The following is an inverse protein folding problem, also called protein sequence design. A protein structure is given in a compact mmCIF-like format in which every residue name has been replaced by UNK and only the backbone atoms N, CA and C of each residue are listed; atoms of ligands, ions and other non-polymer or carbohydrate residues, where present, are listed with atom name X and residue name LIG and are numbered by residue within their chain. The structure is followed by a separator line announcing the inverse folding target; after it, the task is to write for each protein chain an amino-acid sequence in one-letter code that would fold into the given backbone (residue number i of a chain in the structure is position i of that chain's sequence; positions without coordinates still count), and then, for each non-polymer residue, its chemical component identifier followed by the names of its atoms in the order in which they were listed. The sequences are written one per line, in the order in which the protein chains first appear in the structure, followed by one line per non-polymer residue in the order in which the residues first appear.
data_IF_624779165440
#
_entry.id   IF_624779165440
#
_cell.length_a   1.000
_cell.length_b   1.000
_cell.length_c   1.000
_cell.angle_alpha   90.00
_cell.angle_beta   90.00
_cell.angle_gamma   90.00
#
_symmetry.space_group_name_H-M   'P 1'
#
loop_
_entity.id
_entity.type
_entity.pdbx_description
1 polymer ?
#
# COMPACT_ATOMS: atom_id res chain seq x y z
N UNK A 1 10.04 7.47 11.32
CA UNK A 1 8.89 7.25 10.90
C UNK A 1 8.86 5.51 11.05
N UNK A 2 7.72 4.46 11.39
CA UNK A 2 7.51 3.46 11.47
C UNK A 2 6.58 2.56 10.00
N UNK A 3 7.13 2.33 9.01
CA UNK A 3 6.07 1.89 8.46
C UNK A 3 5.58 0.52 7.76
N UNK A 4 4.43 -0.11 7.69
CA UNK A 4 3.87 -1.43 7.16
C UNK A 4 3.67 -1.64 5.55
N UNK A 5 4.16 -2.45 4.92
CA UNK A 5 3.59 -2.23 3.31
C UNK A 5 2.75 -3.26 3.14
N UNK A 6 1.69 -3.20 2.41
CA UNK A 6 0.77 -4.61 2.34
C UNK A 6 1.16 -5.08 0.61
N UNK A 7 0.92 -6.35 0.89
CA UNK A 7 1.31 -6.74 -0.43
C UNK A 7 0.06 -8.41 -0.98
N UNK A 8 0.26 -8.16 -2.51
CA UNK A 8 -0.09 -9.75 -2.72
C UNK A 8 0.96 -10.58 -2.78
N UNK A 9 0.68 -11.92 -3.24
CA UNK A 9 1.54 -13.07 -3.41
C UNK A 9 2.22 -12.68 -4.48
N UNK A 10 2.22 -11.93 -5.21
CA UNK A 10 2.90 -11.53 -6.89
C UNK A 10 4.55 -10.39 -6.11
N UNK A 11 3.63 -9.67 -5.30
CA UNK A 11 4.86 -8.13 -4.85
C UNK A 11 5.59 -9.05 -3.46
N UNK A 12 4.80 -9.72 -2.42
CA UNK A 12 5.69 -10.33 -1.66
C UNK A 12 6.63 -11.61 -2.17
N UNK A 13 6.69 -11.92 -3.42
CA UNK A 13 7.18 -13.06 -3.73
C UNK A 13 6.40 -14.36 -3.18
N UNK A 14 5.77 -14.40 -2.18
CA UNK A 14 5.73 -15.80 -2.11
C UNK A 14 4.66 -16.71 -3.34
N UNK A 15 4.09 -16.47 -3.91
CA UNK A 15 3.56 -17.24 -4.54
C UNK A 15 3.92 -16.68 -6.38
N UNK A 16 3.34 -17.43 -7.57
CA UNK A 16 3.02 -16.64 -8.51
C UNK A 16 1.78 -15.84 -8.82
N UNK A 17 1.58 -15.38 -10.16
CA UNK A 17 0.09 -14.83 -10.50
C UNK A 17 -1.25 -16.04 -10.46
N UNK A 18 -0.95 -17.23 -10.33
CA UNK A 18 -1.79 -18.36 -9.79
C UNK A 18 -2.11 -18.80 -9.13
N UNK A 19 -0.81 -18.40 -7.78
CA UNK A 19 -1.13 -18.76 -6.81
C UNK A 19 -2.31 -17.89 -5.26
N UNK A 20 -3.06 -17.38 -6.14
CA UNK A 20 -4.23 -16.22 -5.45
C UNK A 20 -4.42 -16.70 -4.10
N UNK A 21 -4.34 -18.13 -3.70
CA UNK A 21 -4.64 -18.30 -2.33
C UNK A 21 -3.92 -18.15 -1.56
N UNK A 22 -2.62 -17.51 -1.63
CA UNK A 22 -1.69 -17.49 -0.37
C UNK A 22 -2.49 -17.31 0.84
N UNK A 23 -2.06 -17.80 1.59
CA UNK A 23 -3.23 -17.19 3.24
C UNK A 23 -2.27 -15.89 3.97
N UNK A 24 -3.25 -14.99 4.77
CA UNK A 24 -2.74 -14.09 5.60
C UNK A 24 -1.36 -14.02 5.80
N UNK A 25 -0.22 -13.28 5.94
CA UNK A 25 0.80 -13.77 6.25
C UNK A 25 1.54 -12.67 7.11
N UNK A 26 2.40 -12.43 8.16
CA UNK A 26 3.32 -11.31 8.22
C UNK A 26 4.57 -11.47 7.78
N UNK A 27 5.69 -10.66 7.72
CA UNK A 27 7.30 -10.91 7.58
C UNK A 27 8.19 -9.51 8.38
N UNK A 28 8.40 -9.71 9.28
CA UNK A 28 9.18 -8.97 9.93
C UNK A 28 10.43 -7.78 8.69
N UNK A 29 11.02 -8.91 8.65
CA UNK A 29 11.80 -7.99 7.02
C UNK A 29 11.14 -7.29 6.19
N UNK A 30 11.92 -6.06 5.58
CA UNK A 30 11.71 -5.45 4.16
C UNK A 30 11.79 -6.75 3.23
N UNK A 31 10.29 -7.12 2.27
CA UNK A 31 10.89 -7.62 1.12
C UNK A 31 10.17 -7.05 -0.19
N UNK A 32 10.17 -7.49 -1.31
CA UNK A 32 9.40 -6.32 -2.59
C UNK A 32 9.93 -5.36 -2.88
N UNK A 33 9.02 -4.78 -3.42
CA UNK A 33 9.25 -3.23 -3.10
C UNK A 33 9.86 -2.48 -2.25
N UNK A 34 9.77 -2.94 -0.94
CA UNK A 34 10.23 -2.52 0.22
C UNK A 34 11.85 -2.31 0.23
N UNK A 35 12.24 -3.05 -0.18
CA UNK A 35 13.99 -3.50 -0.63
C UNK A 35 14.27 -1.99 -1.96
N UNK A 36 13.52 -1.98 -2.26
CA UNK A 36 13.48 -0.82 -3.46
C UNK A 36 13.55 0.43 -3.11
N UNK A 37 12.48 0.84 -2.02
CA UNK A 37 12.40 1.90 -1.34
C UNK A 37 13.26 2.47 -0.47
N UNK A 38 13.77 1.43 0.03
CA UNK A 38 14.81 1.32 1.47
C UNK A 38 15.73 3.34 0.94
N UNK A 39 16.34 3.58 0.39
CA UNK A 39 17.31 4.54 -0.22
C UNK A 39 16.30 5.79 -0.20
N UNK A 40 15.37 6.02 -0.44
CA UNK A 40 14.13 6.92 -0.01
C UNK A 40 13.56 7.00 0.87
N UNK A 41 13.15 6.01 1.84
CA UNK A 41 13.01 6.17 3.15
C UNK A 41 14.09 6.24 4.11
N UNK A 42 15.38 6.58 3.68
CA UNK A 42 16.33 6.38 4.32
C UNK A 42 16.36 8.14 4.38
N UNK A 43 15.90 8.79 3.20
CA UNK A 43 16.11 10.16 3.00
C UNK A 43 14.91 11.28 3.84
N UNK A 44 14.00 10.03 4.44
CA UNK A 44 12.79 10.67 5.03
C UNK A 44 12.61 10.29 6.63
N UNK A 45 13.79 9.76 6.88
CA UNK A 45 13.93 8.68 8.11
C UNK A 45 12.87 7.96 8.53
N UNK A 46 12.71 6.84 7.82
CA UNK A 46 11.43 5.97 7.57
C UNK A 46 12.32 4.69 7.41
N UNK A 47 11.80 3.55 8.34
CA UNK A 47 12.04 2.32 7.52
C UNK A 47 10.85 1.16 7.71
N UNK A 48 10.85 0.36 7.01
CA UNK A 48 9.87 -0.73 6.95
C UNK A 48 10.11 -1.54 8.26
N UNK A 49 9.09 -1.80 9.28
CA UNK A 49 9.14 -2.36 10.21
C UNK A 49 8.23 -4.08 10.35
N UNK A 50 7.66 -4.46 8.96
CA UNK A 50 6.68 -5.19 8.72
C UNK A 50 6.10 -4.93 7.68
N UNK A 51 6.22 -6.39 6.37
CA UNK A 51 5.56 -6.28 5.63
C UNK A 51 4.23 -7.31 5.82
N UNK A 52 3.02 -6.81 5.09
CA UNK A 52 1.57 -7.89 5.55
C UNK A 52 1.53 -8.52 4.02
N UNK A 53 0.99 -9.80 4.29
CA UNK A 53 0.41 -10.57 2.41
C UNK A 53 -0.10 -11.62 2.84
N UNK A 54 -1.14 -11.02 1.74
CA UNK A 54 -2.61 -11.90 1.55
C UNK A 54 -2.27 -12.37 0.25
N UNK A 55 -3.11 -13.50 -0.43
CA UNK A 55 -3.36 -13.44 -1.81
C UNK A 55 -4.11 -12.58 -2.25
N UNK A 56 -4.25 -12.26 -3.09
CA UNK A 56 -5.53 -11.22 -3.78
C UNK A 56 -6.98 -12.78 -4.11
N UNK A 57 -7.16 -13.43 -4.31
CA UNK A 57 -7.68 -14.91 -4.41
C UNK A 57 -7.86 -15.12 -2.55
N UNK A 58 -7.48 -14.93 -1.79
CA UNK A 58 -8.20 -14.78 -0.19
C UNK A 58 -8.07 -13.87 0.07
N UNK A 59 -7.89 -12.67 -0.52
CA UNK A 59 -8.82 -11.07 -0.13
C UNK A 59 -10.11 -11.33 -0.77
N UNK A 60 -10.34 -11.54 -2.20
CA UNK A 60 -11.85 -11.68 -2.62
C UNK A 60 -12.53 -12.95 -2.37
N UNK A 61 -12.21 -13.64 -1.83
CA UNK A 61 -12.95 -14.66 -1.48
C UNK A 61 -13.84 -14.52 0.27
N UNK A 62 -13.55 -13.27 1.15
CA UNK A 62 -14.00 -12.91 2.33
C UNK A 62 -13.11 -11.43 2.23
N UNK A 63 -13.27 -10.39 1.39
CA UNK A 63 -12.70 -9.28 1.50
C UNK A 63 -13.18 -8.24 3.10
N UNK A 64 -13.98 -8.43 3.40
CA UNK A 64 -14.49 -7.93 4.84
C UNK A 64 -13.39 -8.24 6.02
N UNK A 65 -13.50 -9.68 6.02
CA UNK A 65 -12.56 -10.37 7.19
C UNK A 65 -11.17 -10.40 7.07
N UNK A 66 -11.11 -10.16 5.93
CA UNK A 66 -8.96 -10.04 5.19
C UNK A 66 -8.68 -8.81 5.49
N UNK A 67 -9.99 -7.45 5.37
CA UNK A 67 -9.78 -6.23 5.92
C UNK A 67 -9.38 -6.33 7.16
N UNK A 68 -10.53 -6.66 8.01
CA UNK A 68 -10.94 -6.67 9.42
C UNK A 68 -9.72 -7.21 10.26
N UNK A 69 -8.66 -8.04 9.65
CA UNK A 69 -7.21 -9.03 10.19
C UNK A 69 -6.44 -8.28 10.21
N UNK A 70 -6.09 -7.53 8.87
CA UNK A 70 -5.21 -6.46 8.43
C UNK A 70 -5.53 -5.39 9.18
N UNK A 71 -6.68 -4.42 9.50
CA UNK A 71 -6.59 -3.28 10.56
C UNK A 71 -6.45 -3.98 11.85
N UNK A 72 -6.54 -5.47 12.42
CA UNK A 72 -6.08 -6.05 13.95
C UNK A 72 -4.50 -6.13 14.05
N UNK A 73 -3.75 -6.59 13.27
CA UNK A 73 -2.33 -6.13 12.83
C UNK A 73 -1.94 -5.43 13.15
N UNK A 74 -2.33 -4.15 12.21
CA UNK A 74 -2.28 -2.75 12.19
C UNK A 74 -2.34 -2.16 13.63
N UNK A 75 -3.30 -2.31 13.95
CA UNK A 75 -3.37 -1.87 15.99
C UNK A 75 -2.58 -2.80 16.61
N UNK A 76 -2.14 -4.04 16.28
CA UNK A 76 -1.23 -4.70 17.41
C UNK A 76 0.02 -3.88 17.15
N UNK A 77 0.46 -3.86 16.16
CA UNK A 77 2.06 -3.23 15.46
C UNK A 77 2.22 -2.02 15.63
N UNK A 78 1.47 -1.21 15.81
CA UNK A 78 1.26 0.74 15.52
C UNK A 78 2.49 1.01 14.94
N UNK A 79 2.27 1.03 13.84
CA UNK A 79 2.71 1.56 12.52
C UNK A 79 2.44 3.30 12.87
N UNK A 80 2.95 4.10 12.01
CA UNK A 80 2.81 5.57 11.95
C UNK A 80 2.49 5.34 10.45
N UNK A 81 2.79 4.70 9.77
CA UNK A 81 2.12 4.85 8.65
C UNK A 81 2.33 3.16 7.98
N UNK A 82 0.81 3.63 6.85
CA UNK A 82 0.72 1.94 5.98
C UNK A 82 0.65 1.87 4.64
N UNK A 83 1.59 1.45 3.85
CA UNK A 83 1.41 1.87 2.52
C UNK A 83 1.18 0.63 1.99
N UNK A 84 -0.13 0.80 1.44
CA UNK A 84 -0.93 -0.36 0.43
C UNK A 84 -0.98 -0.82 -0.97
N UNK A 85 -0.14 -1.10 -1.18
CA UNK A 85 0.62 -1.22 -2.95
C UNK A 85 2.45 -1.27 -3.04
N UNK A 86 2.86 -1.40 -3.76
CA UNK A 86 2.38 -0.21 -5.25
C UNK A 86 1.84 -1.58 -5.95
N UNK A 87 0.18 -1.06 -6.41
CA UNK A 87 -0.30 -2.58 -7.30
C UNK A 87 -0.14 -2.25 -8.46
N UNK A 88 0.61 -1.74 -9.27
CA UNK A 88 0.58 -1.86 -10.58
C UNK A 88 -0.66 -1.81 -11.45
N UNK A 89 -0.24 -2.68 -12.00
CA UNK A 89 -1.71 -2.88 -13.30
C UNK A 89 -2.39 -4.23 -12.75
N UNK A 90 -2.24 -4.74 -11.33
CA UNK A 90 -3.12 -5.75 -10.79
C UNK A 90 -4.03 -5.56 -10.12
N UNK A 91 -5.31 -5.48 -10.97
CA UNK A 91 -6.74 -5.00 -10.82
C UNK A 91 -7.27 -5.50 -8.85
N UNK A 92 -6.94 -7.16 -9.07
CA UNK A 92 -7.68 -7.61 -8.01
C UNK A 92 -6.30 -7.04 -6.53
N UNK A 93 -5.68 -6.94 -7.07
CA UNK A 93 -4.61 -6.09 -5.43
C UNK A 93 -4.85 -4.48 -5.62
N UNK A 94 -4.86 -3.77 -6.62
CA UNK A 94 -5.26 -2.67 -6.32
C UNK A 94 -6.72 -2.41 -5.67
N UNK A 95 -7.55 -3.32 -5.72
CA UNK A 95 -9.24 -2.79 -5.18
C UNK A 95 -8.59 -3.53 -3.47
N UNK A 96 -7.73 -4.59 -3.43
CA UNK A 96 -7.23 -4.73 -1.71
C UNK A 96 -6.69 -3.56 -1.18
N UNK A 97 -5.81 -2.75 -1.88
CA UNK A 97 -4.62 -1.51 -1.01
C UNK A 97 -6.01 -0.71 -1.48
N UNK A 98 -6.98 -0.19 -2.02
CA UNK A 98 -7.66 1.02 -1.96
C UNK A 98 -8.88 0.67 -0.75
N UNK A 99 -9.28 -0.24 -0.46
CA UNK A 99 -10.49 -1.20 0.11
C UNK A 99 -9.56 -0.98 1.89
N UNK A 100 -8.93 -1.85 2.31
CA UNK A 100 -7.63 -1.60 3.40
C UNK A 100 -7.14 -0.38 3.71
N UNK A 101 -6.28 0.13 3.12
CA UNK A 101 -6.09 2.08 3.31
C UNK A 101 -7.44 2.26 3.81
N UNK A 102 -8.26 2.27 3.22
CA UNK A 102 -9.92 3.03 3.66
C UNK A 102 -10.33 2.68 5.01
N UNK A 103 -10.06 0.84 5.38
CA UNK A 103 -10.58 0.57 6.31
C UNK A 103 -9.24 1.13 7.87
N UNK A 104 -7.76 0.95 7.60
CA UNK A 104 -6.99 1.49 8.25
C UNK A 104 -6.95 2.76 8.60
N UNK A 105 -7.29 3.69 8.03
CA UNK A 105 -7.77 5.44 8.35
C UNK A 105 -9.04 5.14 9.21
N UNK A 106 -10.13 4.62 8.38
CA UNK A 106 -11.22 4.11 9.51
C UNK A 106 -11.57 3.34 11.23
N UNK A 107 -10.13 2.94 11.17
CA UNK A 107 -10.75 1.98 12.51
C UNK A 107 -9.33 1.92 13.24
N UNK A 108 -8.42 2.83 12.75
CA UNK A 108 -6.63 2.87 12.99
C UNK A 108 -6.32 3.92 13.27
N UNK A 109 -5.32 3.94 13.99
CA UNK A 109 -4.69 5.22 14.50
C UNK A 109 -3.62 5.67 13.60
N UNK A 110 -3.28 4.52 13.07
CA UNK A 110 -2.22 4.60 11.55
C UNK A 110 -2.82 5.07 10.72
N UNK A 111 -2.32 5.62 9.57
CA UNK A 111 -2.22 7.08 8.02
C UNK A 111 -2.26 5.99 7.35
N UNK A 112 -2.91 5.49 6.34
CA UNK A 112 -2.94 5.12 5.47
C UNK A 112 -2.93 5.66 3.86
N UNK A 113 -2.30 5.17 3.09
CA UNK A 113 -2.36 5.58 1.81
C UNK A 113 -2.44 4.16 0.45
N UNK A 114 -3.17 4.42 -0.90
CA UNK A 114 -2.85 3.05 -2.26
C UNK A 114 -1.82 3.71 -2.58
N UNK A 115 -1.01 2.83 -3.52
CA UNK A 115 -0.80 3.15 -4.95
C UNK A 115 -0.68 2.27 -5.57
N UNK A 116 -1.15 2.46 -7.03
CA UNK A 116 -1.52 1.95 -8.10
C UNK A 116 -1.22 2.54 -9.96
N UNK A 117 -1.09 1.97 -10.58
CA UNK A 117 -1.32 2.30 -12.16
C UNK A 117 -2.82 2.92 -12.73
N UNK A 118 -3.14 3.65 -13.94
CA UNK A 118 -3.95 4.32 -13.82
C UNK A 118 -4.96 3.41 -14.93
N UNK A 119 -4.30 2.16 -15.28
CA UNK A 119 -4.84 1.08 -15.31
C UNK A 119 -6.19 0.22 -14.68
N UNK A 120 -6.03 0.76 -13.55
CA UNK A 120 -6.76 0.33 -12.36
C UNK A 120 -8.19 1.27 -12.46
N UNK A 121 -8.85 1.59 -14.05
CA UNK A 121 -9.86 2.74 -13.71
C UNK A 121 -11.17 2.43 -12.14
N UNK A 122 -11.40 1.45 -12.43
CA UNK A 122 -12.60 1.07 -11.87
C UNK A 122 -12.38 1.47 -9.99
N UNK A 123 -11.35 1.19 -9.67
CA UNK A 123 -10.50 0.79 -7.61
C UNK A 123 -10.73 2.29 -8.19
N UNK A 124 -9.84 3.13 -8.99
CA UNK A 124 -9.69 4.89 -9.02
C UNK A 124 -10.87 5.30 -8.72
N UNK A 125 -11.73 5.45 -9.74
CA UNK A 125 -13.22 5.87 -9.44
C UNK A 125 -14.01 5.77 -7.69
N UNK A 126 -13.43 4.13 -7.65
CA UNK A 126 -14.67 3.90 -6.41
C UNK A 126 -13.96 4.45 -5.21
N UNK A 127 -12.56 5.01 -5.22
CA UNK A 127 -11.68 5.01 -3.56
C UNK A 127 -10.59 6.30 -3.95
N UNK A 128 -10.83 7.44 -4.93
CA UNK A 128 -10.25 8.08 -4.83
C UNK A 128 -10.41 9.50 -4.49
N UNK A 129 -11.60 9.92 -3.61
CA UNK A 129 -12.32 10.81 -3.14
C UNK A 129 -12.65 10.57 -1.91
N UNK A 130 -12.08 8.81 -1.42
CA UNK A 130 -11.94 8.30 -0.32
C UNK A 130 -10.40 8.45 0.60
N UNK A 131 -9.82 8.10 0.03
CA UNK A 131 -7.86 7.54 0.13
C UNK A 131 -6.94 8.13 -0.83
N UNK A 132 -6.50 8.68 -0.02
CA UNK A 132 -5.14 9.22 -1.37
C UNK A 132 -4.62 7.71 -2.39
N UNK A 133 -4.40 7.87 -3.46
CA UNK A 133 -4.33 7.09 -4.21
C UNK A 133 -2.59 7.60 -5.13
N UNK A 134 -1.49 6.59 -4.72
CA UNK A 134 -0.27 7.81 -5.63
C UNK A 134 -0.52 6.94 -7.16
N UNK A 135 -0.26 7.55 -7.76
CA UNK A 135 -0.06 6.85 -9.72
C UNK A 135 1.65 6.48 -9.04
N UNK A 136 1.54 4.90 -10.10
CA UNK A 136 2.46 4.53 -10.18
C UNK A 136 2.56 4.12 -11.79
N UNK A 137 3.57 3.76 -12.32
CA UNK A 137 3.52 3.41 -13.86
C UNK A 137 2.98 1.70 -13.52
N UNK A 138 2.66 1.16 -14.93
CA UNK A 138 2.46 -0.28 -14.58
C UNK A 138 3.49 -1.24 -14.35
N UNK A 139 3.51 -2.10 -14.08
CA UNK A 139 4.73 -3.29 -13.94
C UNK A 139 5.41 -3.43 -15.24
N UNK A 140 7.01 -2.53 -15.08
CA UNK A 140 7.90 -2.50 -15.83
C UNK A 140 8.05 -1.12 -16.80
N UNK A 141 6.82 -0.51 -16.39
CA UNK A 141 6.97 0.97 -16.95
C UNK A 141 8.07 1.46 -16.55
N UNK A 142 8.32 3.08 -17.09
CA UNK A 142 9.10 4.00 -17.09
C UNK A 142 8.40 5.06 -15.18
N UNK A 143 9.79 5.33 -14.86
CA UNK A 143 9.21 6.80 -13.81
C UNK A 143 9.14 5.80 -12.58
N UNK A 144 8.77 4.48 -12.04
CA UNK A 144 8.84 3.85 -10.76
C UNK A 144 10.15 4.67 -9.66
N UNK A 145 10.86 4.54 -9.48
CA UNK A 145 11.99 5.58 -8.32
C UNK A 145 11.32 6.69 -8.48
N UNK A 146 10.57 7.89 -9.21
CA UNK A 146 9.92 9.06 -8.97
C UNK A 146 8.25 8.57 -7.85
N UNK A 147 7.93 7.65 -8.69
CA UNK A 147 6.50 6.92 -7.73
C UNK A 147 7.17 6.96 -6.09
N UNK A 148 8.30 6.13 -6.06
CA UNK A 148 8.55 5.32 -5.20
C UNK A 148 8.93 6.31 -4.19
N UNK A 149 9.63 7.19 -4.59
CA UNK A 149 10.17 8.60 -3.81
C UNK A 149 8.65 9.46 -3.05
N UNK A 150 8.14 9.89 -4.40
CA UNK A 150 6.66 10.18 -3.68
C UNK A 150 5.75 9.36 -3.28
N UNK A 151 5.81 8.04 -2.62
CA UNK A 151 5.30 7.32 -1.82
C UNK A 151 5.71 7.39 -0.40
N UNK A 152 6.98 7.78 -0.78
CA UNK A 152 7.79 8.01 0.82
C UNK A 152 7.91 9.40 1.58
N UNK A 153 7.57 9.98 0.62
CA UNK A 153 7.37 11.23 0.65
C UNK A 153 5.76 11.76 1.36
N UNK A 154 5.17 11.41 0.22
CA UNK A 154 3.54 11.14 1.42
C UNK A 154 3.73 10.87 2.38
N UNK A 155 4.09 9.30 3.08
CA UNK A 155 4.32 8.88 4.15
C UNK A 155 4.80 9.87 4.97
N UNK A 156 5.91 10.31 5.28
CA UNK A 156 6.61 11.30 5.99
C UNK A 156 5.87 12.31 6.38
N UNK A 157 5.27 12.70 5.54
CA UNK A 157 4.09 14.29 5.49
C UNK A 157 2.42 13.58 6.39
N UNK A 158 2.11 12.58 5.94
CA UNK A 158 1.01 11.93 7.13
C UNK A 158 1.97 11.55 8.27
N UNK A 159 2.50 10.86 8.56
CA UNK A 159 2.93 10.49 10.16
C UNK A 159 3.22 11.58 10.40
N UNK A 160 3.76 12.90 10.11
CA UNK A 160 4.27 14.51 10.71
C UNK A 160 2.67 15.00 11.05
N UNK A 161 1.19 14.23 10.64
CA UNK A 161 0.19 15.17 10.46
C UNK A 161 0.71 16.40 9.66
N UNK A 162 1.08 17.05 8.96
CA UNK A 162 1.25 17.90 7.69
C UNK A 162 0.03 17.98 7.02
N UNK A 163 0.51 19.07 6.12
CA UNK A 163 -0.46 19.10 5.15
C UNK A 163 -0.17 18.54 3.37
N UNK A 164 -1.19 17.69 3.38
CA UNK A 164 -0.94 16.97 1.89
C UNK A 164 -1.36 17.10 0.98
N UNK A 165 -2.21 18.30 0.93
CA UNK A 165 -3.17 19.10 -0.34
C UNK A 165 -2.27 19.18 -1.41
N UNK A 166 -1.17 19.71 -1.44
CA UNK A 166 0.09 20.23 -2.80
C UNK A 166 0.44 18.73 -3.58
N UNK A 167 0.52 17.52 -2.77
CA UNK A 167 1.04 15.99 -2.83
C UNK A 167 0.49 15.58 -3.45
N UNK A 168 -1.17 15.81 -2.83
CA UNK A 168 -2.11 14.79 -3.70
C UNK A 168 -2.85 15.59 -4.47
N UNK A 169 -2.63 16.52 -4.77
CA UNK A 169 -2.79 17.57 -6.19
C UNK A 169 -2.07 17.02 -6.96
N UNK A 170 -0.51 17.11 -6.91
CA UNK A 170 0.71 16.38 -7.72
C UNK A 170 1.00 15.42 -8.00
N UNK A 171 0.74 14.18 -7.03
CA UNK A 171 0.72 13.12 -7.64
C UNK A 171 -0.10 11.66 -7.39
N UNK A 172 -1.59 11.73 -6.46
CA UNK A 172 -2.49 10.93 -6.42
C UNK A 172 -3.22 11.59 -7.83
N UNK A 173 -4.09 10.19 -7.76
CA UNK A 173 -5.31 10.56 -8.54
C UNK A 173 -6.36 11.66 -8.31
N UNK A 174 -7.48 11.79 -8.97
CA UNK A 174 -8.02 13.24 -8.46
C UNK A 174 -9.33 12.85 -9.22
#
# INVERSE_FOLDING_TARGET
MKLIMIYDQIQSGLGTKDDTMVPLTGKKEPIGPAIMMEPFLKQVDGYVMACLCCGSGTYLADPEEVSRKLCAMVNKLQPDVVMCGPAFNYADYAQMCAKVACDINATTEARAFAAMSVENTDTIAAYKDKVAIVETPKKGGLGLNDALRNMCTLARALADGADTSEMIHEFCFR
#
